data_IF_372900477468
#
_entry.id   IF_372900477468
#
_cell.length_a   1.000
_cell.length_b   1.000
_cell.length_c   1.000
_cell.angle_alpha   90.00
_cell.angle_beta   90.00
_cell.angle_gamma   90.00
#
_symmetry.space_group_name_H-M   'P 1'
#
loop_
_entity.id
_entity.type
_entity.pdbx_description
1 polymer ?
#
# COMPACT_ATOMS: atom_id res chain seq x y z
N UNK A 1 26.87 -29.78 3.83
CA UNK A 1 26.26 -28.21 3.60
C UNK A 1 25.43 -28.04 4.76
N UNK A 2 25.15 -28.68 6.01
CA UNK A 2 24.22 -28.94 7.20
C UNK A 2 25.05 -28.25 7.91
N UNK A 3 25.33 -27.19 8.44
CA UNK A 3 26.06 -26.29 9.60
C UNK A 3 26.14 -24.75 9.48
N UNK A 4 25.38 -24.16 8.64
CA UNK A 4 25.38 -22.88 8.34
C UNK A 4 24.03 -22.27 9.37
N UNK A 5 24.91 -21.62 10.62
CA UNK A 5 24.02 -21.21 11.35
C UNK A 5 23.93 -19.44 11.66
N UNK A 6 24.90 -18.81 10.53
CA UNK A 6 24.94 -17.63 10.48
C UNK A 6 24.65 -16.87 8.67
N UNK A 7 23.87 -16.38 8.66
CA UNK A 7 23.45 -15.89 7.11
C UNK A 7 23.57 -14.59 7.33
N UNK A 8 24.47 -14.34 5.92
CA UNK A 8 25.11 -12.89 5.76
C UNK A 8 23.11 -12.28 4.99
N UNK A 9 23.42 -10.93 4.87
CA UNK A 9 22.14 -10.40 3.96
C UNK A 9 22.69 -9.99 2.44
N UNK A 10 21.64 -10.25 1.68
CA UNK A 10 22.23 -10.53 0.80
C UNK A 10 21.94 -8.71 0.48
N UNK A 11 22.85 -7.78 -0.43
CA UNK A 11 22.82 -6.85 -1.02
C UNK A 11 21.58 -6.52 -2.00
N UNK A 12 20.81 -5.18 -1.80
CA UNK A 12 19.49 -4.98 -2.15
C UNK A 12 19.47 -5.52 -3.46
N UNK A 13 20.20 -4.85 -4.36
CA UNK A 13 20.36 -4.73 -5.81
C UNK A 13 20.24 -6.08 -6.05
N UNK A 14 21.11 -6.87 -5.84
CA UNK A 14 20.90 -8.88 -5.77
C UNK A 14 19.25 -9.18 -5.43
N UNK A 15 18.74 -8.85 -4.59
CA UNK A 15 17.31 -9.07 -4.00
C UNK A 15 16.31 -8.54 -5.15
N UNK A 16 16.70 -7.35 -5.57
CA UNK A 16 15.94 -6.79 -6.99
C UNK A 16 15.56 -7.75 -8.54
N UNK A 17 17.06 -8.35 -8.52
CA UNK A 17 17.37 -8.73 -9.67
C UNK A 17 16.87 -10.17 -9.58
N UNK A 18 16.68 -11.19 -8.15
CA UNK A 18 16.47 -12.37 -8.21
C UNK A 18 14.62 -11.81 -8.08
N UNK A 19 13.93 -11.12 -7.83
CA UNK A 19 12.34 -10.73 -7.85
C UNK A 19 12.62 -11.26 -9.34
N UNK A 20 13.16 -10.47 -10.24
CA UNK A 20 12.87 -10.53 -11.60
C UNK A 20 13.09 -11.44 -12.41
N UNK A 21 14.55 -12.33 -12.00
CA UNK A 21 14.86 -14.27 -12.15
C UNK A 21 13.91 -14.56 -11.92
N UNK A 22 13.05 -14.85 -10.67
CA UNK A 22 12.16 -15.60 -10.34
C UNK A 22 11.02 -15.48 -10.98
N UNK A 23 10.07 -14.20 -11.36
CA UNK A 23 9.50 -14.04 -12.19
C UNK A 23 8.79 -14.70 -13.13
N UNK A 24 10.26 -14.63 -14.00
CA UNK A 24 10.89 -14.20 -15.63
C UNK A 24 10.95 -16.12 -15.34
N UNK A 25 11.47 -17.12 -14.51
CA UNK A 25 11.06 -18.24 -14.31
C UNK A 25 9.78 -19.29 -14.38
N UNK A 26 8.93 -18.08 -13.48
CA UNK A 26 7.53 -18.62 -13.00
C UNK A 26 6.76 -18.38 -14.13
N UNK A 27 6.87 -17.43 -15.07
CA UNK A 27 6.24 -17.32 -16.52
C UNK A 27 6.43 -18.37 -16.89
N UNK A 28 7.97 -19.10 -17.19
CA UNK A 28 8.43 -19.96 -17.83
C UNK A 28 7.63 -20.90 -17.60
N UNK A 29 7.67 -21.12 -16.61
CA UNK A 29 7.07 -22.69 -15.51
C UNK A 29 5.63 -22.85 -16.29
N UNK A 30 4.79 -21.50 -15.90
CA UNK A 30 3.43 -21.21 -16.56
C UNK A 30 3.23 -21.55 -17.87
N UNK A 31 3.82 -21.36 -18.74
CA UNK A 31 4.52 -21.16 -19.96
C UNK A 31 3.93 -23.03 -20.71
N UNK A 32 4.20 -23.92 -20.04
CA UNK A 32 5.04 -25.19 -20.09
C UNK A 32 2.98 -25.40 -20.39
N UNK A 33 3.06 -26.68 -21.34
CA UNK A 33 1.83 -27.36 -21.84
C UNK A 33 1.54 -28.63 -21.97
N UNK A 34 2.91 -29.20 -20.77
CA UNK A 34 2.73 -30.44 -20.13
C UNK A 34 2.43 -30.28 -18.88
N UNK A 35 1.30 -29.74 -18.46
CA UNK A 35 0.57 -29.68 -17.20
C UNK A 35 0.45 -31.60 -16.98
N UNK A 36 0.96 -32.17 -16.44
CA UNK A 36 0.48 -33.83 -16.27
C UNK A 36 -0.40 -33.65 -15.54
N UNK A 37 -1.56 -34.50 -16.44
CA UNK A 37 -2.93 -34.76 -16.22
C UNK A 37 -3.53 -35.48 -14.97
N UNK A 38 -2.58 -35.58 -13.88
CA UNK A 38 -2.66 -36.67 -12.73
C UNK A 38 -2.78 -35.53 -11.90
N UNK A 39 -2.83 -34.60 -11.84
CA UNK A 39 -3.26 -33.82 -10.33
C UNK A 39 -3.47 -32.22 -10.51
N UNK A 40 -4.72 -32.10 -10.51
CA UNK A 40 -4.88 -30.88 -9.96
C UNK A 40 -4.53 -30.71 -8.33
N UNK A 41 -3.39 -30.49 -8.14
CA UNK A 41 -2.86 -29.56 -7.99
C UNK A 41 -2.54 -28.51 -7.25
N UNK A 42 -2.54 -27.47 -8.22
CA UNK A 42 -2.60 -26.11 -8.06
C UNK A 42 -3.77 -25.39 -8.19
N UNK A 43 -4.69 -25.67 -7.81
CA UNK A 43 -6.20 -25.13 -7.36
C UNK A 43 -6.60 -25.81 -6.41
N UNK A 44 -6.18 -26.42 -5.69
CA UNK A 44 -5.92 -27.09 -4.58
C UNK A 44 -5.79 -26.44 -2.88
N UNK A 45 -4.33 -25.97 -3.62
CA UNK A 45 -3.63 -25.06 -2.86
C UNK A 45 -3.58 -23.84 -3.03
N UNK A 46 -4.38 -23.06 -4.42
CA UNK A 46 -4.30 -21.90 -4.78
C UNK A 46 -5.65 -21.05 -3.96
N UNK A 47 -5.67 -20.48 -3.02
CA UNK A 47 -6.54 -19.70 -2.70
C UNK A 47 -7.53 -18.64 -3.27
N UNK A 48 -6.12 -17.75 -3.71
CA UNK A 48 -6.46 -16.17 -4.81
C UNK A 48 -7.09 -16.66 -5.72
N UNK A 49 -6.18 -17.32 -7.07
CA UNK A 49 -7.11 -17.74 -8.19
C UNK A 49 -7.61 -19.14 -9.01
N UNK A 50 -7.25 -20.15 -7.56
CA UNK A 50 -8.34 -21.50 -7.86
C UNK A 50 -7.68 -22.01 -9.00
N UNK A 51 -6.28 -21.88 -9.21
CA UNK A 51 -5.33 -22.63 -10.29
C UNK A 51 -5.55 -21.77 -11.57
N UNK A 52 -6.32 -20.73 -11.93
CA UNK A 52 -6.51 -19.92 -12.86
C UNK A 52 -5.15 -19.38 -13.50
N UNK A 53 -4.04 -20.42 -13.96
CA UNK A 53 -2.93 -19.87 -14.74
C UNK A 53 -2.82 -18.26 -15.69
N UNK A 54 -3.42 -18.59 -16.33
CA UNK A 54 -3.93 -16.64 -16.88
C UNK A 54 -3.78 -15.50 -16.02
N UNK A 55 -4.25 -15.70 -14.78
CA UNK A 55 -4.33 -14.50 -13.66
C UNK A 55 -2.58 -14.64 -12.90
N UNK A 56 -2.53 -15.83 -12.72
CA UNK A 56 -1.15 -15.91 -12.17
C UNK A 56 -0.19 -15.15 -13.17
N UNK A 57 -0.24 -15.53 -14.84
CA UNK A 57 0.70 -14.75 -15.11
C UNK A 57 0.59 -13.30 -15.21
N UNK A 58 -0.35 -12.66 -15.48
CA UNK A 58 -1.13 -10.94 -15.02
C UNK A 58 -0.54 -11.14 -13.61
N UNK A 59 -0.54 -11.42 -12.86
CA UNK A 59 0.35 -10.89 -11.09
C UNK A 59 2.14 -11.28 -10.90
N UNK A 60 2.69 -11.91 -12.26
CA UNK A 60 4.04 -11.70 -12.59
C UNK A 60 4.15 -10.93 -13.43
N UNK A 61 3.79 -10.44 -14.16
CA UNK A 61 4.04 -8.97 -14.72
C UNK A 61 3.59 -7.81 -13.54
N UNK A 62 2.85 -7.72 -12.76
CA UNK A 62 2.11 -6.94 -11.71
C UNK A 62 3.84 -7.01 -11.02
N UNK A 63 3.99 -8.06 -10.53
CA UNK A 63 5.52 -8.01 -9.83
C UNK A 63 6.61 -7.50 -10.30
N UNK A 64 6.71 -7.70 -11.49
CA UNK A 64 7.54 -6.63 -12.44
C UNK A 64 7.55 -5.84 -13.00
N UNK A 65 6.23 -5.02 -13.11
CA UNK A 65 6.00 -3.94 -12.93
C UNK A 65 6.56 -3.10 -12.22
N UNK A 66 6.03 -3.55 -11.01
CA UNK A 66 6.33 -2.94 -9.53
C UNK A 66 7.32 -2.61 -9.52
N UNK A 67 8.72 -4.05 -9.53
CA UNK A 67 9.98 -4.02 -9.43
C UNK A 67 10.73 -3.19 -9.94
N UNK A 68 10.25 -3.32 -11.23
CA UNK A 68 10.79 -1.77 -12.46
C UNK A 68 10.46 -0.58 -12.22
N UNK A 69 9.38 -0.62 -11.53
CA UNK A 69 8.79 1.00 -11.08
C UNK A 69 9.50 1.31 -10.15
N UNK A 70 10.04 0.62 -8.94
CA UNK A 70 10.47 1.24 -8.02
C UNK A 70 11.77 1.92 -8.09
N UNK A 71 12.51 1.68 -9.08
CA UNK A 71 13.95 2.06 -9.68
C UNK A 71 13.82 3.41 -10.06
N UNK A 72 12.62 4.37 -10.16
CA UNK A 72 12.64 5.41 -10.66
C UNK A 72 13.76 6.74 -10.94
N UNK A 73 14.50 6.19 -9.57
CA UNK A 73 15.53 7.28 -9.70
C UNK A 73 17.07 6.96 -10.31
N UNK A 74 16.88 5.39 -10.78
CA UNK A 74 18.28 5.05 -10.88
C UNK A 74 18.42 5.05 -12.73
N UNK A 75 19.72 5.34 -13.33
CA UNK A 75 20.17 5.22 -14.61
C UNK A 75 19.45 4.47 -15.66
N UNK A 76 19.22 3.34 -14.81
CA UNK A 76 18.42 1.34 -16.06
C UNK A 76 17.05 2.21 -15.70
N UNK A 77 16.61 2.82 -15.27
CA UNK A 77 14.84 3.32 -15.40
C UNK A 77 14.42 3.31 -16.84
N UNK A 78 13.39 2.25 -17.31
CA UNK A 78 12.72 2.68 -18.45
C UNK A 78 11.57 3.05 -18.16
N UNK A 79 10.89 3.36 -18.20
CA UNK A 79 9.00 4.29 -18.20
C UNK A 79 8.34 3.24 -19.69
N UNK A 80 9.32 3.11 -20.22
CA UNK A 80 8.21 2.23 -21.62
C UNK A 80 8.31 0.80 -21.34
N UNK A 81 9.26 0.49 -20.59
CA UNK A 81 9.32 -1.18 -19.99
C UNK A 81 7.95 -1.17 -18.53
N UNK A 82 8.15 -0.87 -17.94
CA UNK A 82 7.37 -0.17 -16.69
C UNK A 82 5.54 -0.59 -17.47
N UNK A 83 5.67 0.53 -18.38
CA UNK A 83 4.24 0.86 -20.02
C UNK A 83 3.49 -1.05 -19.56
N UNK A 84 5.17 -1.83 -20.58
CA UNK A 84 4.48 -2.83 -21.21
C UNK A 84 4.41 -3.39 -19.98
N UNK A 85 4.96 -3.66 -19.20
CA UNK A 85 4.65 -4.62 -18.08
C UNK A 85 3.46 -4.78 -17.86
N UNK A 86 2.78 -3.48 -17.11
CA UNK A 86 1.29 -2.65 -16.88
C UNK A 86 0.71 -3.44 -17.84
N UNK A 87 0.55 -2.98 -19.13
CA UNK A 87 -0.11 -3.30 -20.29
C UNK A 87 -0.41 -4.92 -20.30
N UNK A 88 0.74 -6.06 -20.06
CA UNK A 88 0.48 -7.36 -19.69
C UNK A 88 -0.14 -7.76 -18.62
N UNK A 89 0.04 -7.21 -17.76
CA UNK A 89 -0.83 -7.52 -16.17
C UNK A 89 -2.57 -7.10 -16.45
N UNK A 90 -2.90 -6.87 -15.26
CA UNK A 90 -4.05 -6.76 -14.73
C UNK A 90 -5.19 -5.68 -15.74
N UNK A 91 -6.14 -6.25 -16.33
CA UNK A 91 -7.27 -4.97 -16.88
C UNK A 91 -7.92 -4.49 -16.36
N UNK A 92 -8.28 -5.08 -15.37
CA UNK A 92 -9.15 -5.05 -14.20
C UNK A 92 -9.32 -5.08 -12.84
N UNK A 93 -10.35 -4.14 -11.73
CA UNK A 93 -10.19 -4.95 -10.56
C UNK A 93 -10.75 -6.30 -10.34
N UNK A 94 -10.88 -7.53 -11.87
CA UNK A 94 -11.13 -9.01 -11.24
C UNK A 94 -9.80 -9.40 -11.31
N UNK A 95 -8.82 -8.87 -11.77
CA UNK A 95 -7.75 -9.31 -11.62
C UNK A 95 -6.76 -9.11 -10.17
N UNK A 96 -7.14 -8.20 -9.80
CA UNK A 96 -6.42 -8.08 -8.71
C UNK A 96 -6.09 -9.02 -7.51
N UNK A 97 -4.77 -8.50 -6.95
CA UNK A 97 -4.05 -10.10 -5.97
C UNK A 97 -4.72 -10.14 -5.01
N UNK A 98 -5.84 -10.76 -4.19
CA UNK A 98 -6.58 -10.01 -3.48
C UNK A 98 -5.95 -11.74 -2.70
N UNK A 99 -5.59 -12.06 -1.06
CA UNK A 99 -5.42 -13.02 -0.57
C UNK A 99 -7.05 -13.15 0.38
N UNK A 100 -7.96 -13.63 0.25
CA UNK A 100 -8.48 -13.93 0.66
C UNK A 100 -8.49 -14.59 2.61
N UNK A 101 -9.44 -13.97 3.28
CA UNK A 101 -10.42 -14.41 4.57
C UNK A 101 -11.46 -14.52 4.65
N UNK A 102 -11.58 -15.82 5.11
CA UNK A 102 -13.19 -16.18 5.59
C UNK A 102 -13.88 -16.07 6.90
N UNK A 103 -13.20 -15.40 7.89
CA UNK A 103 -13.31 -14.82 9.08
C UNK A 103 -14.30 -15.00 10.10
N UNK A 104 -14.24 -16.36 10.32
CA UNK A 104 -15.17 -17.33 11.30
C UNK A 104 -14.46 -16.71 12.88
N UNK A 105 -12.88 -17.08 12.82
CA UNK A 105 -12.21 -17.02 14.30
C UNK A 105 -10.58 -16.11 13.86
N UNK A 106 -10.06 -15.95 15.15
CA UNK A 106 -8.77 -15.29 14.93
C UNK A 106 -7.67 -16.13 14.29
N UNK A 107 -8.04 -17.53 13.59
CA UNK A 107 -7.06 -18.03 12.80
C UNK A 107 -7.19 -17.96 11.55
N UNK A 108 -8.46 -17.06 11.01
CA UNK A 108 -8.67 -17.50 9.42
C UNK A 108 -9.46 -15.77 9.30
N UNK A 109 -9.53 -14.70 9.85
CA UNK A 109 -9.48 -13.26 9.91
C UNK A 109 -8.27 -12.66 9.42
N UNK A 110 -9.23 -11.79 8.47
CA UNK A 110 -8.28 -10.91 7.85
C UNK A 110 -7.34 -10.24 9.15
N UNK A 111 -5.95 -10.04 9.00
CA UNK A 111 -5.22 -9.61 10.17
C UNK A 111 -5.51 -8.19 10.57
N UNK A 112 -5.99 -7.18 9.81
CA UNK A 112 -6.24 -6.00 9.93
C UNK A 112 -8.26 -5.92 10.69
N UNK A 113 -8.61 -6.89 10.69
CA UNK A 113 -10.00 -7.27 11.16
C UNK A 113 -10.07 -7.33 12.50
N UNK A 114 -11.29 -6.89 13.27
CA UNK A 114 -11.37 -6.38 15.01
C UNK A 114 -11.30 -8.44 15.59
N UNK A 115 -11.54 -9.24 14.90
CA UNK A 115 -11.35 -10.36 15.88
C UNK A 115 -9.81 -10.78 15.80
N UNK A 116 -8.95 -10.20 15.22
CA UNK A 116 -7.58 -10.22 15.14
C UNK A 116 -7.04 -9.38 16.31
N UNK A 117 -7.77 -8.52 16.60
CA UNK A 117 -7.46 -7.33 17.39
C UNK A 117 -5.82 -6.51 17.66
N UNK A 118 -5.70 -6.46 16.25
CA UNK A 118 -4.56 -6.11 16.11
C UNK A 118 -4.16 -4.25 15.53
N UNK A 119 -5.89 -3.98 15.11
CA UNK A 119 -5.41 -2.60 15.33
C UNK A 119 -6.35 -1.52 16.06
N UNK A 120 -6.28 -2.19 16.83
CA UNK A 120 -7.15 -1.67 17.99
C UNK A 120 -6.36 0.29 18.76
N UNK A 121 -5.38 -0.35 18.63
CA UNK A 121 -4.75 1.48 19.10
C UNK A 121 -4.71 2.59 17.66
N UNK A 122 -4.74 1.84 16.56
CA UNK A 122 -5.07 2.63 15.40
C UNK A 122 -6.10 3.68 14.94
N UNK A 123 -6.08 4.72 14.26
CA UNK A 123 -6.68 5.66 13.97
C UNK A 123 -6.78 6.56 12.65
N UNK A 124 -7.63 6.67 12.38
CA UNK A 124 -7.43 7.54 11.18
C UNK A 124 -6.82 8.91 11.38
N UNK A 125 -6.00 9.83 10.11
CA UNK A 125 -4.58 10.55 10.34
C UNK A 125 -5.43 11.75 9.21
N UNK A 126 -5.10 12.76 9.78
CA UNK A 126 -5.36 14.32 9.29
C UNK A 126 -4.84 14.31 7.88
N UNK A 127 -3.93 13.57 7.40
CA UNK A 127 -3.30 13.45 6.16
C UNK A 127 -4.14 12.56 5.29
N UNK A 128 -4.60 11.25 5.61
CA UNK A 128 -5.29 10.56 5.00
C UNK A 128 -6.93 11.53 4.58
N UNK A 129 -7.27 11.74 5.84
CA UNK A 129 -8.52 12.59 5.20
C UNK A 129 -8.54 14.07 4.71
N UNK A 130 -7.55 14.71 4.62
CA UNK A 130 -7.00 15.90 4.11
C UNK A 130 -7.61 15.91 2.20
N UNK A 131 -6.82 14.31 2.23
CA UNK A 131 -7.31 13.73 0.88
C UNK A 131 -8.63 13.67 -0.01
N UNK A 132 -9.63 13.65 1.68
CA UNK A 132 -10.76 13.20 1.03
C UNK A 132 -12.16 14.12 1.17
N UNK A 133 -11.37 15.08 2.01
CA UNK A 133 -12.52 15.85 2.42
C UNK A 133 -12.71 17.03 1.64
N UNK A 134 -11.70 17.23 1.45
CA UNK A 134 -11.32 18.66 0.05
C UNK A 134 -10.37 20.03 0.27
N UNK A 135 -10.01 19.25 1.26
CA UNK A 135 -8.76 20.30 2.16
C UNK A 135 -7.67 20.12 0.99
N UNK A 136 -7.54 18.90 0.42
CA UNK A 136 -6.58 19.36 -0.83
C UNK A 136 -7.03 19.60 -2.50
N UNK A 137 -7.97 18.35 -2.84
CA UNK A 137 -9.06 18.76 -3.76
C UNK A 137 -10.20 19.71 -4.08
N UNK A 138 -9.37 21.12 -4.30
CA UNK A 138 -10.39 22.14 -4.83
C UNK A 138 -11.98 21.95 -3.86
N UNK A 139 -11.70 21.80 -2.85
CA UNK A 139 -12.96 21.89 -2.06
C UNK A 139 -14.15 20.56 -2.21
N UNK A 140 -13.82 19.90 -3.05
CA UNK A 140 -14.39 18.47 -3.58
C UNK A 140 -14.19 17.84 -2.42
N UNK A 141 -15.62 16.73 -1.82
CA UNK A 141 -15.63 16.21 -0.72
C UNK A 141 -15.59 14.67 -1.51
N UNK A 142 -14.43 13.79 -1.69
CA UNK A 142 -14.61 12.62 -1.94
C UNK A 142 -15.54 11.68 -1.75
N UNK A 143 -16.22 10.88 -2.53
CA UNK A 143 -17.51 9.97 -1.83
C UNK A 143 -17.09 8.53 -1.38
N UNK A 144 -15.64 8.49 -1.31
CA UNK A 144 -14.69 7.34 -0.34
C UNK A 144 -15.02 7.51 1.04
N UNK A 145 -14.88 8.97 1.11
CA UNK A 145 -14.70 9.19 2.56
C UNK A 145 -15.38 8.61 3.58
N UNK A 146 -17.36 8.52 3.53
CA UNK A 146 -17.81 7.89 4.62
C UNK A 146 -17.74 6.33 4.10
N UNK A 147 -17.29 5.78 3.66
CA UNK A 147 -16.98 4.11 2.49
C UNK A 147 -15.76 3.50 3.77
N UNK A 148 -14.56 4.76 3.71
CA UNK A 148 -13.33 4.31 4.41
C UNK A 148 -13.19 4.55 5.43
N UNK A 149 -13.95 5.79 6.11
CA UNK A 149 -13.41 6.38 7.26
C UNK A 149 -14.86 6.57 8.19
N UNK A 150 -14.77 6.42 9.60
CA UNK A 150 -15.98 7.40 10.28
C UNK A 150 -15.83 8.77 10.76
N UNK A 151 -16.44 9.33 11.16
CA UNK A 151 -16.87 10.39 11.39
C UNK A 151 -16.95 10.50 13.45
N UNK A 152 -16.54 11.46 14.08
CA UNK A 152 -16.65 11.45 15.70
C UNK A 152 -18.07 11.32 15.93
N UNK A 153 -18.84 11.43 17.01
CA UNK A 153 -19.91 11.41 17.15
C UNK A 153 -20.70 12.89 17.07
N UNK A 154 -19.98 13.36 16.55
CA UNK A 154 -20.77 15.18 16.39
C UNK A 154 -20.66 15.04 14.46
N UNK A 155 -20.66 14.28 14.35
CA UNK A 155 -20.57 13.87 12.64
C UNK A 155 -19.28 14.61 11.89
N UNK A 156 -18.46 15.22 12.55
CA UNK A 156 -17.01 15.84 11.93
C UNK A 156 -15.95 14.67 11.75
N UNK A 157 -15.78 14.31 10.60
CA UNK A 157 -14.28 13.70 10.53
C UNK A 157 -13.34 14.34 10.85
N UNK A 158 -12.00 13.27 12.36
CA UNK A 158 -11.28 14.05 12.83
C UNK A 158 -9.77 12.83 12.73
N UNK A 159 -8.91 13.39 12.14
CA UNK A 159 -7.82 12.48 12.46
C UNK A 159 -7.01 12.33 13.29
N UNK A 160 -5.83 11.76 13.39
CA UNK A 160 -4.66 12.23 14.50
C UNK A 160 -3.41 12.72 13.68
N UNK A 161 -2.32 13.84 14.41
CA UNK A 161 -1.22 14.19 14.09
C UNK A 161 -0.33 12.85 14.19
N UNK A 162 0.05 12.05 13.12
CA UNK A 162 1.10 10.81 13.38
C UNK A 162 2.35 11.20 14.07
N UNK A 163 2.62 10.75 15.14
CA UNK A 163 3.59 10.59 16.34
C UNK A 163 2.59 11.58 17.50
N UNK A 164 1.25 11.49 17.21
CA UNK A 164 0.47 12.22 18.41
C UNK A 164 -0.35 11.21 18.83
N UNK A 165 -0.93 11.56 20.28
CA UNK A 165 -2.61 10.33 20.18
C UNK A 165 -3.77 11.25 20.30
N UNK A 166 -5.07 10.47 20.60
CA UNK A 166 -6.00 11.48 20.05
C UNK A 166 -6.52 12.77 21.17
N UNK A 167 -6.24 13.79 21.06
CA UNK A 167 -6.52 14.72 22.23
C UNK A 167 -7.49 14.63 22.62
N UNK A 168 -8.51 14.22 22.34
CA UNK A 168 -10.28 13.95 22.94
C UNK A 168 -10.50 12.44 22.91
N UNK A 169 -9.55 11.54 23.62
CA UNK A 169 -10.05 10.35 23.63
C UNK A 169 -10.60 10.01 25.07
N UNK A 170 -11.04 10.71 25.57
CA UNK A 170 -12.08 10.88 26.83
C UNK A 170 -13.53 10.08 26.26
N UNK A 171 -14.36 9.47 26.75
CA UNK A 171 -15.23 8.22 26.29
C UNK A 171 -16.70 8.99 25.77
N UNK A 172 -16.72 10.36 27.12
CA UNK A 172 -18.13 11.59 26.72
C UNK A 172 -17.36 12.31 26.10
N UNK A 173 -16.56 12.52 25.26
CA UNK A 173 -16.19 13.39 24.48
C UNK A 173 -16.78 13.19 23.16
N UNK A 174 -17.52 14.22 22.48
CA UNK A 174 -18.40 13.84 21.41
C UNK A 174 -16.85 14.51 20.18
N UNK A 175 -15.58 14.70 20.14
CA UNK A 175 -15.03 14.77 19.02
C UNK A 175 -13.88 13.91 19.46
N UNK A 176 -13.94 12.74 20.24
CA UNK A 176 -13.43 11.61 19.72
C UNK A 176 -12.90 11.05 18.77
N UNK A 177 -11.59 10.13 18.50
CA UNK A 177 -11.43 10.10 17.26
C UNK A 177 -11.69 8.39 16.37
N UNK A 178 -12.71 7.94 15.68
CA UNK A 178 -12.61 6.43 15.80
C UNK A 178 -11.53 5.43 15.32
N UNK A 179 -11.87 4.34 15.50
CA UNK A 179 -10.95 3.39 15.52
C UNK A 179 -10.93 2.94 13.53
N UNK A 180 -9.89 2.31 12.92
CA UNK A 180 -10.21 2.26 12.15
C UNK A 180 -11.22 1.01 11.72
N UNK A 181 -12.04 0.78 12.12
CA UNK A 181 -12.77 -0.59 12.15
C UNK A 181 -13.94 0.30 12.35
N UNK A 182 -14.19 0.95 12.33
CA UNK A 182 -15.35 2.35 12.34
C UNK A 182 -16.71 2.28 13.12
N UNK A 183 -16.03 2.13 14.50
CA UNK A 183 -16.39 2.19 15.86
C UNK A 183 -15.77 3.40 17.02
N UNK A 184 -16.71 3.98 17.90
CA UNK A 184 -15.92 4.63 18.46
C UNK A 184 -15.13 3.72 19.94
N UNK A 185 -14.25 4.74 20.24
CA UNK A 185 -13.02 4.11 21.65
C UNK A 185 -13.92 4.12 22.47
N UNK A 186 -14.27 3.17 23.07
CA UNK A 186 -15.01 2.40 24.66
C UNK A 186 -13.74 2.55 25.41
N UNK A 187 -13.62 3.25 26.75
CA UNK A 187 -12.44 3.33 27.67
C UNK A 187 -12.76 1.66 28.24
N UNK A 188 -13.99 1.60 28.60
CA UNK A 188 -14.35 -0.40 29.18
C UNK A 188 -14.92 -1.06 28.43
N UNK A 189 -13.77 -2.24 28.51
CA UNK A 189 -13.55 -3.41 28.22
C UNK A 189 -12.51 -4.17 27.63
N UNK A 190 -11.40 -4.23 28.23
CA UNK A 190 -10.23 -5.44 28.38
C UNK A 190 -11.49 -6.69 28.33
N UNK A 191 -10.99 -7.31 27.05
CA UNK A 191 -11.96 -9.12 27.01
C UNK A 191 -12.99 -9.58 25.84
N UNK A 192 -13.76 -8.20 25.59
CA UNK A 192 -15.28 -9.19 25.07
C UNK A 192 -14.78 -9.27 23.80
N UNK A 193 -14.92 -10.50 23.12
CA UNK A 193 -14.90 -10.79 21.82
C UNK A 193 -15.23 -9.32 21.10
N UNK A 194 -14.76 -8.27 20.10
CA UNK A 194 -14.91 -7.05 19.36
C UNK A 194 -15.69 -7.90 18.07
N UNK A 195 -17.15 -7.85 18.47
CA UNK A 195 -17.85 -8.35 17.37
C UNK A 195 -18.49 -7.56 16.60
N UNK A 196 -17.69 -6.69 15.98
CA UNK A 196 -18.36 -5.59 15.19
C UNK A 196 -17.63 -6.02 13.53
N UNK A 197 -18.52 -5.67 12.78
CA UNK A 197 -18.18 -6.03 11.12
C UNK A 197 -17.17 -5.50 11.10
N UNK A 198 -16.71 -4.49 11.49
CA UNK A 198 -15.02 -3.81 10.94
C UNK A 198 -15.68 -2.43 9.77
N UNK A 199 -14.98 -2.41 8.96
CA UNK A 199 -15.28 -0.97 7.83
C UNK A 199 -14.30 -1.01 6.95
N UNK A 200 -14.56 -1.08 5.75
CA UNK A 200 -13.64 -0.94 4.59
C UNK A 200 -12.80 -2.12 4.26
N UNK A 201 -11.65 -1.95 4.21
CA UNK A 201 -10.63 -3.34 4.22
C UNK A 201 -9.87 -3.58 5.67
N UNK A 202 -10.62 -3.31 6.48
CA UNK A 202 -11.04 -3.41 8.45
C UNK A 202 -11.70 -4.53 9.07
N UNK A 203 -12.58 -5.02 7.84
CA UNK A 203 -13.57 -5.99 8.30
C UNK A 203 -12.73 -7.58 8.71
N UNK A 204 -13.20 -8.32 9.05
CA UNK A 204 -12.65 -9.88 9.19
C UNK A 204 -12.73 -10.65 8.63
N UNK A 205 -13.65 -10.16 7.34
CA UNK A 205 -13.37 -11.21 5.87
C UNK A 205 -13.18 -10.12 4.81
N UNK A 206 -12.77 -9.23 5.04
CA UNK A 206 -12.06 -8.57 3.75
C UNK A 206 -11.25 -9.02 3.08
N UNK A 207 -10.86 -9.57 2.22
CA UNK A 207 -9.83 -10.06 1.53
C UNK A 207 -8.36 -8.65 1.40
N UNK A 208 -7.46 -9.13 1.67
CA UNK A 208 -6.02 -8.43 1.45
C UNK A 208 -5.66 -8.05 -0.34
N UNK A 209 -5.46 -6.90 0.22
CA UNK A 209 -5.08 -7.17 -1.80
C UNK A 209 -3.47 -6.76 -1.56
N UNK A 210 -2.88 -7.45 -2.35
CA UNK A 210 -1.35 -7.27 -2.46
C UNK A 210 -1.15 -6.53 -3.55
N UNK A 211 -1.67 -6.67 -4.17
CA UNK A 211 -1.37 -5.74 -5.59
C UNK A 211 -2.74 -5.81 -6.31
N UNK A 212 -2.88 -4.18 -6.82
CA UNK A 212 -4.42 -3.73 -7.21
C UNK A 212 -4.07 -3.33 -8.67
N UNK A 213 -5.24 -3.06 -9.52
CA UNK A 213 -5.39 -3.06 -10.91
C UNK A 213 -5.20 -1.42 -10.87
N UNK A 214 -5.80 -0.77 -9.81
CA UNK A 214 -5.33 0.50 -9.47
C UNK A 214 -4.26 1.46 -9.36
N UNK A 215 -3.91 0.63 -8.38
CA UNK A 215 -2.59 0.86 -8.40
C UNK A 215 -1.22 0.56 -9.98
N UNK A 216 -1.32 -0.43 -10.33
CA UNK A 216 -0.86 -0.53 -11.54
C UNK A 216 -0.95 0.80 -12.76
N UNK A 217 -2.72 1.11 -12.44
CA UNK A 217 -2.82 2.09 -13.55
C UNK A 217 -1.93 3.64 -13.11
N UNK A 218 -2.05 3.47 -11.81
CA UNK A 218 -0.66 5.25 -11.14
C UNK A 218 0.71 4.67 -11.80
N UNK A 219 1.24 3.58 -11.19
CA UNK A 219 2.00 3.32 -12.18
C UNK A 219 2.41 3.58 -13.43
N UNK A 220 1.61 3.06 -14.16
CA UNK A 220 1.58 3.69 -15.69
C UNK A 220 1.55 4.63 -15.92
N UNK A 221 0.66 5.85 -14.89
CA UNK A 221 0.21 6.53 -15.29
C UNK A 221 1.60 8.03 -14.51
N UNK A 222 1.98 7.49 -13.60
CA UNK A 222 3.92 8.19 -13.72
C UNK A 222 4.95 7.68 -14.45
N UNK A 223 4.99 6.38 -14.86
CA UNK A 223 5.88 5.93 -15.75
C UNK A 223 5.34 6.95 -16.62
N UNK A 224 4.55 7.06 -17.64
CA UNK A 224 4.17 7.52 -18.65
C UNK A 224 4.39 9.26 -18.63
N UNK A 225 4.08 9.85 -17.45
CA UNK A 225 4.52 11.47 -17.26
C UNK A 225 5.97 11.59 -16.90
N UNK A 226 6.56 10.59 -16.30
CA UNK A 226 8.15 11.03 -16.34
C UNK A 226 8.77 10.54 -17.89
N UNK A 227 8.49 9.85 -18.91
CA UNK A 227 8.54 10.19 -20.68
C UNK A 227 7.86 11.42 -21.43
N UNK A 228 6.67 11.83 -20.71
CA UNK A 228 6.27 13.21 -21.14
C UNK A 228 5.31 12.58 -22.20
N UNK A 229 4.39 11.29 -21.96
CA UNK A 229 3.17 10.99 -22.97
C UNK A 229 2.18 11.44 -21.55
N UNK A 230 1.74 12.75 -22.05
CA UNK A 230 1.04 13.20 -20.66
C UNK A 230 -0.55 12.67 -21.38
N UNK A 231 -0.95 12.25 -22.56
CA UNK A 231 -2.32 11.75 -23.02
C UNK A 231 -2.47 10.19 -22.33
N UNK A 232 -1.24 9.39 -22.72
CA UNK A 232 -1.49 7.82 -21.57
C UNK A 232 -0.94 8.46 -20.07
N UNK A 233 -0.47 9.38 -19.59
CA UNK A 233 -0.43 9.53 -18.06
C UNK A 233 -1.89 9.78 -17.66
N UNK A 234 -2.69 10.91 -18.54
CA UNK A 234 -4.03 10.94 -17.73
C UNK A 234 -5.22 9.81 -17.89
N UNK A 235 -4.83 9.20 -19.39
CA UNK A 235 -5.96 7.92 -19.18
C UNK A 235 -5.96 7.09 -18.12
N UNK A 236 -4.54 6.47 -17.83
CA UNK A 236 -3.95 5.71 -17.09
C UNK A 236 -4.10 6.42 -15.55
N UNK A 237 -4.05 7.54 -15.13
CA UNK A 237 -4.65 8.13 -13.99
C UNK A 237 -6.05 8.44 -13.42
N UNK A 238 -6.91 8.35 -14.57
CA UNK A 238 -8.22 8.19 -14.33
C UNK A 238 -8.76 6.88 -14.67
N UNK A 239 -7.98 5.88 -14.89
CA UNK A 239 -8.57 4.67 -15.12
C UNK A 239 -7.99 4.01 -13.30
N UNK A 240 -7.03 4.66 -12.84
CA UNK A 240 -6.55 4.26 -11.50
C UNK A 240 -7.55 4.74 -10.69
N UNK A 241 -8.32 6.43 -10.91
CA UNK A 241 -8.96 6.36 -9.53
C UNK A 241 -10.14 5.84 -10.08
N UNK A 242 -11.05 5.64 -11.31
CA UNK A 242 -11.67 4.83 -11.58
C UNK A 242 -12.24 3.39 -11.08
N UNK A 243 -11.39 2.87 -11.29
CA UNK A 243 -10.60 1.91 -10.45
C UNK A 243 -10.98 1.58 -8.90
N UNK A 244 -10.30 2.45 -7.76
CA UNK A 244 -10.55 2.43 -6.67
C UNK A 244 -11.50 3.20 -6.83
N UNK A 245 -12.40 3.57 -7.51
CA UNK A 245 -14.05 4.08 -6.58
C UNK A 245 -14.83 2.87 -6.62
N UNK A 246 -14.74 2.12 -7.43
CA UNK A 246 -15.30 0.53 -7.59
C UNK A 246 -14.90 -0.29 -6.89
N UNK A 247 -13.29 -0.22 -6.32
CA UNK A 247 -13.06 -0.67 -5.09
C UNK A 247 -13.47 -0.77 -3.76
N UNK A 248 -13.66 0.67 -3.68
CA UNK A 248 -14.19 1.47 -2.34
C UNK A 248 -15.65 1.14 -2.65
N UNK A 249 -16.73 0.53 -3.50
CA UNK A 249 -18.12 0.62 -3.42
C UNK A 249 -18.35 1.75 -3.87
N UNK A 250 -17.78 3.07 -4.20
CA UNK A 250 -19.04 4.07 -4.26
C UNK A 250 -20.18 3.60 -5.52
N UNK A 251 -20.73 4.17 -5.28
CA UNK A 251 -22.19 4.21 -6.40
C UNK A 251 -22.01 4.48 -7.60
N UNK A 252 -22.57 4.01 -8.43
CA UNK A 252 -22.38 4.36 -9.95
C UNK A 252 -22.31 5.81 -10.49
N UNK A 253 -23.31 6.89 -9.67
CA UNK A 253 -23.65 7.80 -9.74
C UNK A 253 -22.82 9.00 -9.12
N UNK A 254 -22.62 8.50 -7.86
CA UNK A 254 -21.33 9.15 -7.24
C UNK A 254 -20.02 9.47 -7.97
N UNK A 255 -20.14 8.14 -8.80
CA UNK A 255 -18.31 7.87 -9.15
C UNK A 255 -18.44 8.43 -10.30
N UNK A 256 -19.44 9.06 -11.32
CA UNK A 256 -19.35 9.79 -12.59
C UNK A 256 -19.44 10.94 -12.27
N UNK A 257 -19.75 11.67 -10.93
CA UNK A 257 -20.00 13.23 -10.64
C UNK A 257 -18.35 12.88 -10.24
N UNK A 258 -18.04 12.47 -9.26
CA UNK A 258 -16.72 12.69 -8.80
C UNK A 258 -15.51 12.48 -10.07
N UNK A 259 -15.89 11.56 -11.08
CA UNK A 259 -14.77 11.60 -12.17
C UNK A 259 -14.90 12.80 -12.90
N UNK A 260 -15.73 13.68 -12.97
CA UNK A 260 -16.64 14.82 -13.60
C UNK A 260 -16.31 16.15 -12.79
N UNK A 261 -15.55 15.94 -12.11
CA UNK A 261 -15.55 17.36 -10.86
C UNK A 261 -13.58 17.54 -11.04
N UNK A 262 -13.92 18.87 -10.55
CA UNK A 262 -12.83 19.70 -10.38
C UNK A 262 -11.43 18.79 -9.58
N UNK A 263 -12.13 17.64 -8.74
CA UNK A 263 -10.80 17.06 -7.73
C UNK A 263 -9.82 16.28 -8.76
N UNK A 264 -10.64 15.99 -9.90
CA UNK A 264 -9.60 14.85 -11.29
C UNK A 264 -9.43 15.56 -12.10
N UNK A 265 -8.09 16.01 -12.79
CA UNK A 265 -7.57 16.30 -13.86
C UNK A 265 -8.15 16.06 -14.83
N UNK A 266 -8.54 16.66 -16.11
CA UNK A 266 -8.65 16.59 -17.38
C UNK A 266 -8.42 16.75 -18.77
N UNK A 267 -6.63 16.89 -18.34
CA UNK A 267 -5.86 17.48 -19.16
C UNK A 267 -4.54 16.78 -18.58
N UNK A 268 -4.10 16.49 -19.83
CA UNK A 268 -2.39 16.32 -19.51
C UNK A 268 -1.60 17.00 -18.95
N UNK A 269 -2.08 18.23 -20.02
CA UNK A 269 -1.00 19.93 -19.53
C UNK A 269 -1.45 20.10 -18.18
N UNK A 270 -2.39 20.03 -17.64
CA UNK A 270 -2.74 20.60 -16.22
C UNK A 270 -2.30 19.24 -15.22
N UNK A 271 -2.27 17.74 -16.18
CA UNK A 271 -1.66 16.71 -14.67
C UNK A 271 -0.31 17.34 -13.74
N UNK A 272 -0.06 17.00 -12.83
CA UNK A 272 0.89 17.00 -12.19
C UNK A 272 1.14 15.87 -11.46
N UNK A 273 2.75 15.55 -11.18
CA UNK A 273 3.06 14.23 -10.44
C UNK A 273 2.30 14.25 -9.14
N UNK A 274 2.10 15.40 -8.47
CA UNK A 274 1.56 15.74 -7.05
C UNK A 274 0.44 15.06 -7.24
N UNK A 275 -0.43 15.28 -8.30
CA UNK A 275 -2.31 14.50 -8.74
C UNK A 275 -1.87 12.90 -8.80
N UNK A 276 -1.14 12.35 -9.55
CA UNK A 276 -0.77 11.28 -9.49
C UNK A 276 -0.26 10.10 -8.22
N UNK A 277 0.34 10.75 -7.72
CA UNK A 277 1.03 10.65 -6.38
C UNK A 277 -0.17 10.13 -5.05
N UNK A 278 -0.60 11.32 -4.94
CA UNK A 278 -1.67 11.56 -3.87
C UNK A 278 -2.87 10.78 -4.33
N UNK A 279 -3.28 10.26 -5.31
CA UNK A 279 -4.55 9.45 -6.10
C UNK A 279 -3.86 7.90 -5.71
N UNK A 280 -2.80 7.62 -5.90
CA UNK A 280 -2.33 6.30 -5.61
C UNK A 280 -2.20 6.05 -4.34
N UNK A 281 -2.02 7.00 -2.79
CA UNK A 281 -1.52 6.84 -1.74
C UNK A 281 -3.20 6.58 -1.58
N UNK A 282 -3.89 7.88 -1.96
CA UNK A 282 -5.97 7.29 -1.10
C UNK A 282 -6.05 5.67 -1.50
N UNK A 283 -6.04 4.97 -3.08
CA UNK A 283 -6.18 3.74 -3.44
C UNK A 283 -5.37 2.81 -2.46
N UNK A 284 -4.41 3.17 -1.63
CA UNK A 284 -3.40 1.81 -1.06
C UNK A 284 -3.75 2.43 0.54
N UNK A 285 -4.76 3.43 0.90
CA UNK A 285 -5.46 3.10 2.55
C UNK A 285 -5.25 1.77 2.64
N UNK A 286 -4.85 1.61 4.08
CA UNK A 286 -4.69 0.18 4.37
C UNK A 286 -4.27 -0.96 4.44
N UNK A 287 -4.13 -1.10 2.71
CA UNK A 287 -3.83 -2.11 2.14
C UNK A 287 -2.21 -1.97 1.91
N UNK A 288 -1.92 -1.13 0.84
CA UNK A 288 -0.39 -0.88 0.08
C UNK A 288 0.01 0.20 1.50
N UNK A 289 -0.15 0.22 2.67
CA UNK A 289 1.09 0.77 3.28
C UNK A 289 2.55 1.06 3.28
N UNK A 290 2.71 -0.21 2.94
CA UNK A 290 4.61 -0.89 2.54
C UNK A 290 4.78 -0.01 1.25
N UNK A 291 3.95 0.01 -0.04
CA UNK A 291 3.59 0.58 -1.43
C UNK A 291 4.09 2.18 -1.00
N UNK A 292 2.84 2.65 -0.02
CA UNK A 292 3.33 4.30 -0.42
C UNK A 292 4.16 4.49 0.33
N UNK A 293 4.87 3.95 1.16
CA UNK A 293 5.91 4.05 2.16
C UNK A 293 7.31 3.95 0.92
N UNK A 294 7.37 2.93 0.30
CA UNK A 294 8.05 2.86 -1.12
C UNK A 294 8.47 3.94 -1.97
N UNK A 295 7.19 4.61 -2.34
CA UNK A 295 6.90 5.92 -3.11
C UNK A 295 7.41 7.30 -2.17
N UNK A 296 6.83 7.50 -1.03
CA UNK A 296 7.17 8.22 -0.17
C UNK A 296 8.98 8.39 -0.12
N UNK A 297 9.91 7.46 0.04
CA UNK A 297 10.88 7.50 0.36
C UNK A 297 11.85 7.70 -1.15
N UNK A 298 11.01 7.54 -2.14
CA UNK A 298 11.56 7.71 -3.78
C UNK A 298 11.67 9.16 -4.09
N UNK A 299 10.52 9.86 -3.89
CA UNK A 299 10.25 10.72 -3.51
C UNK A 299 10.92 11.80 -2.06
N UNK A 300 11.62 11.38 -1.56
CA UNK A 300 11.98 11.92 -0.11
C UNK A 300 11.19 12.46 1.04
N UNK A 301 9.76 12.32 0.69
CA UNK A 301 8.68 13.11 2.01
C UNK A 301 8.47 14.57 1.56
N UNK A 302 8.55 14.68 -0.02
CA UNK A 302 8.69 15.75 -0.63
C UNK A 302 6.98 16.32 -0.48
N UNK A 303 7.12 17.55 0.55
CA UNK A 303 5.53 18.03 0.72
C UNK A 303 5.07 18.71 -0.27
N UNK A 304 5.76 19.08 -1.70
CA UNK A 304 5.39 19.61 -2.48
C UNK A 304 4.20 18.45 -3.62
N UNK A 305 4.91 17.25 -3.54
CA UNK A 305 3.90 16.18 -3.59
C UNK A 305 3.60 15.61 -2.85
N UNK A 306 3.73 15.23 -1.42
CA UNK A 306 2.75 14.75 -0.68
C UNK A 306 2.22 16.02 0.05
N UNK A 307 1.14 17.03 -0.56
CA UNK A 307 0.48 18.07 0.24
C UNK A 307 -0.12 17.87 1.49
N UNK A 308 -0.07 18.53 2.52
CA UNK A 308 -0.36 18.54 3.74
C UNK A 308 0.34 17.15 4.35
N UNK A 309 1.00 16.50 4.44
CA UNK A 309 2.05 15.23 4.90
C UNK A 309 2.48 16.19 5.74
N UNK A 310 2.35 15.57 7.14
CA UNK A 310 3.36 16.34 8.74
C UNK A 310 4.41 15.15 9.05
N UNK A 311 5.60 15.39 9.32
CA UNK A 311 6.37 14.36 9.93
C UNK A 311 6.24 14.60 11.28
N UNK A 312 5.79 13.30 12.12
CA UNK A 312 6.03 13.42 13.43
C UNK A 312 7.47 14.30 13.60
N UNK A 313 7.06 15.02 14.69
CA UNK A 313 7.60 16.40 15.46
C UNK A 313 7.91 15.92 17.36
N UNK A 314 8.82 15.84 17.98
CA UNK A 314 10.02 16.02 17.66
C UNK A 314 10.30 14.38 16.68
N UNK A 315 11.34 13.99 15.87
CA UNK A 315 11.55 12.87 15.70
C UNK A 315 12.22 12.44 16.79
N UNK A 316 12.30 10.55 16.59
CA UNK A 316 13.30 9.84 17.56
C UNK A 316 14.59 10.55 18.02
N UNK A 317 15.27 10.51 18.84
CA UNK A 317 16.51 11.19 19.02
C UNK A 317 17.85 10.50 18.11
N UNK A 318 17.68 9.23 17.58
CA UNK A 318 18.38 8.45 17.03
C UNK A 318 18.10 8.60 15.43
N UNK A 319 17.31 9.36 14.87
CA UNK A 319 17.12 9.47 14.34
C UNK A 319 18.28 10.76 13.63
N UNK A 320 18.55 11.24 14.70
CA UNK A 320 19.58 12.26 14.51
C UNK A 320 19.19 13.61 13.17
N UNK A 321 18.21 14.11 13.27
CA UNK A 321 17.16 14.59 12.44
C UNK A 321 16.70 14.19 10.73
N UNK A 322 17.13 12.50 10.73
CA UNK A 322 17.39 12.32 9.65
C UNK A 322 15.45 11.75 9.65
N UNK A 323 15.32 11.18 8.34
CA UNK A 323 14.00 10.63 8.25
C UNK A 323 13.86 9.17 7.77
N UNK A 324 13.29 8.54 8.34
CA UNK A 324 13.34 6.89 8.55
C UNK A 324 13.19 6.41 6.91
N UNK A 325 13.93 5.59 7.15
CA UNK A 325 14.10 4.64 5.52
C UNK A 325 13.91 3.48 5.34
N UNK A 326 13.90 2.72 6.77
CA UNK A 326 13.89 1.06 6.68
C UNK A 326 13.44 0.73 8.27
N UNK A 327 12.75 -0.17 8.42
CA UNK A 327 12.81 -0.62 9.58
C UNK A 327 13.99 -1.48 10.22
N UNK A 328 14.44 -1.50 11.67
CA UNK A 328 15.73 -2.16 11.89
C UNK A 328 15.47 -3.77 11.87
N UNK A 329 16.34 -4.53 11.57
CA UNK A 329 16.27 -6.06 11.82
C UNK A 329 15.76 -6.45 12.96
N UNK A 330 14.75 -7.88 12.89
CA UNK A 330 14.62 -8.07 14.60
C UNK A 330 15.47 -8.15 15.85
N UNK A 331 15.27 -7.60 17.21
CA UNK A 331 16.56 -7.98 17.92
C UNK A 331 16.61 -9.30 18.61
N UNK A 332 15.46 -10.06 18.72
CA UNK A 332 15.73 -11.46 19.19
C UNK A 332 16.11 -12.36 17.75
N UNK A 333 15.98 -12.22 16.93
CA UNK A 333 17.10 -12.53 15.63
C UNK A 333 18.20 -12.14 14.86
N UNK A 334 18.52 -11.04 15.17
CA UNK A 334 19.62 -10.84 14.44
C UNK A 334 20.17 -10.21 15.27
N UNK A 335 20.15 -9.68 16.45
CA UNK A 335 21.26 -9.40 17.46
C UNK A 335 21.70 -10.13 18.19
N UNK A 336 21.41 -11.23 18.36
CA UNK A 336 21.48 -12.20 19.38
C UNK A 336 22.05 -13.48 18.69
N UNK A 337 21.32 -13.67 17.64
CA UNK A 337 21.68 -14.94 16.69
C UNK A 337 22.80 -14.84 15.44
N UNK A 338 22.54 -13.84 14.66
CA UNK A 338 23.53 -13.24 13.46
C UNK A 338 24.21 -12.06 13.75
N UNK A 339 24.69 -11.48 14.57
CA UNK A 339 25.59 -10.58 15.29
C UNK A 339 26.49 -10.32 14.27
N UNK A 340 27.15 -10.72 13.80
CA UNK A 340 28.37 -10.52 12.58
C UNK A 340 28.14 -10.15 11.32
N UNK A 341 26.48 -11.27 10.72
CA UNK A 341 26.30 -10.56 9.28
C UNK A 341 25.75 -9.12 9.73
N UNK A 342 24.84 -8.97 10.75
CA UNK A 342 24.35 -7.41 11.08
C UNK A 342 25.17 -6.41 10.78
N UNK A 343 26.36 -6.84 11.41
CA UNK A 343 27.76 -5.68 11.77
C UNK A 343 28.24 -5.45 10.28
N UNK A 344 27.97 -6.01 9.17
CA UNK A 344 28.23 -5.66 8.39
C UNK A 344 27.86 -4.57 7.34
N UNK A 345 26.42 -4.90 7.44
CA UNK A 345 25.43 -3.63 7.09
C UNK A 345 25.20 -3.00 7.92
N UNK A 346 25.93 -2.51 9.23
CA UNK A 346 25.95 -1.48 10.13
C UNK A 346 24.64 -1.10 10.79
N UNK A 347 23.68 -2.96 10.93
CA UNK A 347 22.88 -2.63 11.65
C UNK A 347 22.37 -2.49 13.28
N UNK A 348 24.14 -2.02 14.00
CA UNK A 348 23.86 -1.57 15.01
C UNK A 348 23.61 -0.36 15.25
N UNK A 349 23.66 0.33 14.08
CA UNK A 349 24.38 1.93 13.76
C UNK A 349 23.09 2.49 14.84
N UNK A 350 23.11 3.44 15.99
CA UNK A 350 22.02 3.73 16.73
C UNK A 350 21.01 4.55 15.52
N UNK A 351 21.80 5.49 14.38
CA UNK A 351 20.89 6.03 12.91
C UNK A 351 20.26 4.86 11.71
N UNK A 352 20.62 3.13 12.22
CA UNK A 352 20.42 2.43 10.85
C UNK A 352 19.14 2.77 10.32
N UNK A 353 17.81 2.93 10.87
CA UNK A 353 16.84 2.90 9.91
C UNK A 353 16.65 4.07 9.27
N UNK A 354 17.75 5.34 9.25
CA UNK A 354 17.44 6.52 8.59
C UNK A 354 18.30 6.36 7.08
N UNK A 355 19.39 5.14 7.25
CA UNK A 355 20.00 4.82 6.32
C UNK A 355 19.08 4.87 4.56
N UNK A 356 19.23 5.59 3.76
CA UNK A 356 18.90 5.68 2.78
C UNK A 356 18.82 4.13 2.01
N UNK A 357 17.89 3.92 1.21
CA UNK A 357 17.34 2.20 0.47
C UNK A 357 18.26 2.69 -0.48
N UNK A 358 18.76 1.45 -1.41
CA UNK A 358 19.58 1.40 -2.50
C UNK A 358 18.73 2.09 -3.89
N UNK A 359 17.39 1.30 -3.60
CA UNK A 359 16.49 1.77 -4.12
C UNK A 359 15.76 3.23 -5.14
N UNK A 360 16.01 3.90 -3.82
CA UNK A 360 15.68 5.45 -3.75
C UNK A 360 16.48 6.48 -4.18
N UNK A 361 18.45 5.75 -3.81
CA UNK A 361 19.09 6.29 -4.36
C UNK A 361 19.38 6.52 -5.89
N UNK A 362 20.62 7.88 -6.59
CA UNK A 362 20.54 7.56 -7.96
C UNK A 362 20.87 6.24 -8.75
#
# INVERSE_FOLDING_TARGET
EERKYTFDFDPQDEVYAEVVRLSNESLDFLNRSNNATGVNAFSRGDLVYRGDVKKWKKFMFAVLARNAHHLTNKPTYSPDRVIALVDSSFTSNADNFNVPHIGTSSTDANFFGPKRDNMGGFRQTVFALSLLNGTVFSGVKDPRLPLMYTASPDSVFRGIVAGLSDPNSSTNNIRRIPTLWGVQPELTAIGIARNFTGKYVYTDNANHPMVTYAELQFIKSEAAFKKGDLSLALDAYTKGIAAHLDFARVSATDKTAYLASDAVKKSGATLTIKDIMLQKYIALIGHGCLESWVDMRRYKYDTAIYQNFTLPSPLYVDNGGKLAQRVRPRFNSEYVWNRSSLDKIGGNNPDYHTKEMWFSQP
#
